data_IF_125241050884
#
_entry.id   IF_125241050884
#
_cell.length_a   1.000
_cell.length_b   1.000
_cell.length_c   1.000
_cell.angle_alpha   90.00
_cell.angle_beta   90.00
_cell.angle_gamma   90.00
#
_symmetry.space_group_name_H-M   'P 1'
#
loop_
_entity.id
_entity.type
_entity.pdbx_description
1 polymer ?
#
# COMPACT_ATOMS: atom_id res chain seq x y z
N UNK A 1 -54.01 1.04 -70.75
CA UNK A 1 -54.55 0.86 -69.25
C UNK A 1 -52.67 0.79 -68.98
N UNK A 2 -52.57 1.73 -68.14
CA UNK A 2 -50.96 1.86 -67.34
C UNK A 2 -51.33 2.15 -66.05
N UNK A 3 -51.09 1.14 -65.20
CA UNK A 3 -51.10 1.54 -63.85
C UNK A 3 -49.88 1.29 -63.13
N UNK A 4 -49.40 2.78 -62.52
CA UNK A 4 -48.27 3.28 -62.09
C UNK A 4 -47.97 3.34 -60.78
N UNK A 5 -47.61 1.98 -59.77
CA UNK A 5 -47.37 1.96 -58.35
C UNK A 5 -46.32 2.86 -58.03
N UNK A 6 -46.54 3.84 -57.13
CA UNK A 6 -45.75 5.00 -56.68
C UNK A 6 -45.14 3.90 -55.34
N UNK A 7 -44.07 4.18 -55.41
CA UNK A 7 -43.32 3.45 -53.94
C UNK A 7 -42.74 4.60 -53.32
N UNK A 8 -43.30 4.56 -52.15
CA UNK A 8 -42.75 5.45 -50.85
C UNK A 8 -41.84 5.10 -50.46
N UNK A 9 -41.20 5.76 -50.49
CA UNK A 9 -39.42 5.44 -49.53
C UNK A 9 -39.42 6.02 -48.18
N UNK A 10 -39.98 4.79 -47.23
CA UNK A 10 -39.98 5.39 -45.83
C UNK A 10 -38.42 5.64 -45.18
N UNK A 11 -37.58 6.76 -44.92
CA UNK A 11 -36.51 6.79 -44.75
C UNK A 11 -36.66 7.21 -43.18
N UNK A 12 -36.22 5.92 -42.24
CA UNK A 12 -36.12 5.97 -40.77
C UNK A 12 -34.87 6.76 -40.61
N UNK A 13 -35.05 7.85 -39.90
CA UNK A 13 -34.08 8.69 -39.58
C UNK A 13 -33.90 7.81 -38.08
N UNK A 14 -32.35 6.95 -37.93
CA UNK A 14 -32.19 6.82 -36.72
C UNK A 14 -31.70 7.47 -35.78
N UNK A 15 -32.46 8.41 -35.27
CA UNK A 15 -31.42 9.34 -34.37
C UNK A 15 -30.88 8.42 -32.85
N UNK A 16 -29.45 7.81 -33.17
CA UNK A 16 -28.57 7.86 -32.49
C UNK A 16 -28.55 8.48 -30.86
N UNK A 17 -29.03 8.72 -29.81
CA UNK A 17 -28.88 9.10 -28.77
C UNK A 17 -27.45 8.97 -28.20
N UNK A 18 -26.47 9.65 -28.62
CA UNK A 18 -25.50 9.73 -27.39
C UNK A 18 -25.75 10.50 -26.45
N UNK A 19 -26.01 8.89 -25.82
CA UNK A 19 -25.49 9.18 -24.10
C UNK A 19 -24.62 9.71 -24.05
N UNK A 20 -24.41 11.17 -23.14
CA UNK A 20 -23.28 11.51 -22.53
C UNK A 20 -22.39 10.89 -21.63
N UNK A 21 -21.29 10.23 -21.53
CA UNK A 21 -20.14 9.76 -20.73
C UNK A 21 -20.13 10.09 -19.51
N UNK A 22 -20.62 10.88 -18.80
CA UNK A 22 -20.35 11.07 -17.95
C UNK A 22 -19.00 10.53 -17.13
N UNK A 23 -17.79 10.92 -17.48
CA UNK A 23 -16.69 10.62 -17.01
C UNK A 23 -16.81 11.19 -15.12
N UNK A 24 -16.90 9.96 -14.62
CA UNK A 24 -16.98 10.38 -13.06
C UNK A 24 -15.32 10.52 -12.08
N UNK A 25 -15.48 11.98 -12.15
CA UNK A 25 -14.41 12.61 -11.40
C UNK A 25 -14.21 11.38 -10.16
N UNK A 26 -13.09 10.44 -10.32
CA UNK A 26 -12.48 10.12 -9.31
C UNK A 26 -11.97 11.65 -8.29
N UNK A 27 -12.25 11.08 -7.31
CA UNK A 27 -11.16 11.89 -5.96
C UNK A 27 -9.72 11.65 -6.07
N UNK A 28 -8.46 12.68 -6.34
CA UNK A 28 -7.56 12.47 -6.30
C UNK A 28 -6.74 12.69 -4.47
N UNK A 29 -5.95 12.01 -3.69
CA UNK A 29 -5.83 11.85 -2.50
C UNK A 29 -4.02 11.73 -2.57
N UNK A 30 -3.35 12.87 -2.41
CA UNK A 30 -1.96 12.71 -1.64
C UNK A 30 -1.31 12.25 -0.28
N UNK A 31 -0.76 11.25 -0.02
CA UNK A 31 -0.18 10.81 0.91
C UNK A 31 0.31 12.04 1.85
N UNK A 32 0.20 12.11 3.42
CA UNK A 32 1.17 12.90 4.14
C UNK A 32 1.64 12.39 5.15
N UNK A 33 3.39 11.89 4.73
CA UNK A 33 4.16 11.27 5.74
C UNK A 33 3.90 11.73 7.34
N UNK A 34 4.17 13.33 6.97
CA UNK A 34 4.47 14.38 8.42
C UNK A 34 2.96 13.99 9.22
N UNK A 35 2.06 13.40 8.62
CA UNK A 35 0.80 13.24 9.43
C UNK A 35 0.62 11.91 9.51
N UNK A 36 1.47 11.05 9.39
CA UNK A 36 1.22 9.72 9.05
C UNK A 36 2.11 9.00 10.01
N UNK A 37 1.53 7.89 10.61
CA UNK A 37 2.58 6.49 11.10
C UNK A 37 2.56 5.28 10.19
N UNK A 38 3.80 5.30 10.11
CA UNK A 38 3.72 3.67 9.57
C UNK A 38 5.39 3.00 10.06
N UNK A 39 4.84 1.64 10.82
CA UNK A 39 6.13 1.02 11.34
C UNK A 39 6.21 -0.11 10.93
N UNK A 40 7.33 -0.72 11.23
CA UNK A 40 7.77 -1.97 11.03
C UNK A 40 8.18 -2.78 12.32
N UNK A 41 7.77 -3.44 13.14
CA UNK A 41 8.24 -4.35 14.27
C UNK A 41 8.58 -5.78 13.49
N UNK A 42 10.26 -5.76 14.23
CA UNK A 42 11.08 -6.78 13.58
C UNK A 42 11.24 -7.66 15.56
N UNK A 43 10.64 -8.89 15.24
CA UNK A 43 10.55 -9.67 16.25
C UNK A 43 12.08 -10.64 16.50
N UNK A 44 12.30 -10.99 17.14
CA UNK A 44 13.48 -11.76 17.59
C UNK A 44 12.95 -13.40 17.27
N UNK A 45 14.64 -14.05 16.66
CA UNK A 45 14.24 -15.58 16.71
C UNK A 45 15.64 -15.84 17.65
N UNK A 46 15.26 -17.96 17.10
CA UNK A 46 16.78 -18.55 17.68
C UNK A 46 16.82 -18.86 19.01
N UNK A 47 17.65 -19.55 19.63
CA UNK A 47 17.50 -20.51 20.90
C UNK A 47 18.14 -19.65 22.19
N UNK A 48 19.11 -18.54 21.78
CA UNK A 48 18.62 -17.40 22.91
C UNK A 48 17.55 -16.45 22.73
N UNK A 49 16.79 -15.87 21.99
CA UNK A 49 15.46 -15.37 22.00
C UNK A 49 15.25 -13.99 22.78
N UNK A 50 15.36 -14.68 24.17
CA UNK A 50 14.77 -14.22 25.39
C UNK A 50 15.87 -13.17 25.79
N UNK A 51 16.80 -13.33 25.48
CA UNK A 51 18.38 -12.26 25.55
C UNK A 51 18.17 -11.04 24.53
N UNK A 52 17.37 -10.89 23.47
CA UNK A 52 17.39 -9.68 23.00
C UNK A 52 15.66 -9.17 22.96
N UNK A 53 15.50 -8.30 22.25
CA UNK A 53 14.22 -7.03 22.45
C UNK A 53 13.89 -7.25 20.44
N UNK A 54 12.37 -6.80 20.50
CA UNK A 54 12.05 -6.62 19.78
C UNK A 54 12.55 -5.04 19.17
N UNK A 55 12.94 -5.19 17.65
CA UNK A 55 13.07 -3.31 17.25
C UNK A 55 12.02 -2.95 16.53
N UNK A 56 11.95 -1.38 16.29
CA UNK A 56 11.61 -0.82 15.80
C UNK A 56 11.50 0.13 14.85
N UNK A 57 11.18 0.21 13.62
CA UNK A 57 11.27 1.05 12.56
C UNK A 57 10.44 2.08 12.13
N UNK A 58 10.52 3.04 12.51
CA UNK A 58 9.57 4.00 11.27
C UNK A 58 9.72 4.37 9.85
N UNK A 59 9.06 4.02 9.31
CA UNK A 59 9.13 4.50 7.66
C UNK A 59 8.71 6.03 7.81
N UNK A 60 9.82 7.23 7.47
CA UNK A 60 9.23 8.57 7.39
C UNK A 60 9.30 9.31 5.68
N UNK A 61 10.09 8.41 4.83
CA UNK A 61 9.95 8.78 3.63
C UNK A 61 9.17 7.78 2.44
N UNK A 62 8.10 8.31 2.23
CA UNK A 62 7.02 7.39 1.38
C UNK A 62 6.44 8.60 0.70
N UNK A 63 5.82 8.68 -0.46
CA UNK A 63 5.13 8.86 -1.28
C UNK A 63 3.97 7.88 -1.50
N UNK A 64 2.76 8.67 -1.95
CA UNK A 64 1.57 7.75 -1.97
C UNK A 64 0.08 8.61 -2.70
N UNK A 65 -0.41 7.71 -3.85
CA UNK A 65 -1.56 8.44 -4.43
C UNK A 65 -2.68 7.17 -4.03
N UNK A 66 -3.55 7.78 -3.71
CA UNK A 66 -5.03 7.54 -4.00
C UNK A 66 -5.91 7.80 -5.12
N UNK A 67 -6.33 6.80 -5.84
CA UNK A 67 -7.42 7.89 -6.71
C UNK A 67 -8.77 6.73 -6.53
N UNK A 68 -9.45 7.36 -5.57
CA UNK A 68 -10.98 7.28 -4.73
C UNK A 68 -11.85 7.05 -5.88
N UNK A 69 -13.15 6.39 -6.52
CA UNK A 69 -14.15 6.22 -6.74
C UNK A 69 -15.32 6.36 -5.93
N UNK A 70 -15.96 7.29 -5.67
CA UNK A 70 -17.61 7.85 -4.44
C UNK A 70 -18.13 6.70 -5.03
N UNK A 71 -18.67 6.81 -6.04
CA UNK A 71 -19.57 5.59 -6.87
C UNK A 71 -19.20 4.18 -6.63
N UNK A 72 -18.01 3.46 -6.71
CA UNK A 72 -18.01 2.76 -7.22
C UNK A 72 -16.41 2.20 -6.48
N UNK A 73 -16.02 2.60 -5.33
CA UNK A 73 -15.56 2.32 -3.81
C UNK A 73 -14.18 1.34 -4.62
N UNK A 74 -14.87 -0.04 -4.97
CA UNK A 74 -13.94 -1.24 -4.84
C UNK A 74 -12.63 -0.81 -6.39
N UNK A 75 -13.47 0.33 -7.43
CA UNK A 75 -12.78 0.38 -8.40
C UNK A 75 -11.21 1.80 -7.81
N UNK A 76 -11.25 1.84 -7.01
CA UNK A 76 -10.10 2.71 -6.60
C UNK A 76 -8.76 1.75 -6.61
N UNK A 77 -7.78 2.67 -6.33
CA UNK A 77 -6.58 2.68 -6.48
C UNK A 77 -5.56 3.37 -5.57
N UNK A 78 -4.55 2.22 -5.27
CA UNK A 78 -3.76 2.75 -3.93
C UNK A 78 -2.35 2.68 -4.68
N UNK A 79 -1.37 3.72 -4.68
CA UNK A 79 -0.17 3.54 -5.08
C UNK A 79 0.63 4.09 -3.68
N UNK A 80 1.84 3.61 -3.31
CA UNK A 80 3.09 3.80 -2.27
C UNK A 80 4.36 3.62 -2.81
N UNK A 81 5.04 4.16 -2.66
CA UNK A 81 6.02 4.11 -2.84
C UNK A 81 7.48 4.90 -1.64
N UNK A 82 8.14 3.66 -1.14
CA UNK A 82 8.99 4.40 0.31
C UNK A 82 10.20 4.47 -0.25
N UNK A 83 10.97 5.35 0.09
CA UNK A 83 12.12 5.26 0.29
C UNK A 83 13.43 4.56 0.84
N UNK A 84 13.87 3.44 0.74
CA UNK A 84 14.19 2.53 1.56
C UNK A 84 15.43 3.04 2.66
N UNK A 85 16.00 4.03 2.41
CA UNK A 85 17.27 4.78 2.97
C UNK A 85 16.67 5.83 3.89
N UNK A 86 15.43 5.67 4.48
CA UNK A 86 13.73 6.43 4.92
C UNK A 86 13.72 5.52 6.18
N UNK A 87 14.22 4.55 6.12
CA UNK A 87 14.02 3.66 7.33
C UNK A 87 14.48 3.69 8.48
N UNK A 88 13.88 4.02 9.61
CA UNK A 88 14.93 4.50 10.83
C UNK A 88 14.14 3.38 11.70
N UNK A 89 15.35 3.23 12.56
CA UNK A 89 15.36 2.42 14.15
C UNK A 89 15.13 3.50 14.63
N UNK A 90 13.95 2.76 15.85
CA UNK A 90 14.08 3.92 17.13
C UNK A 90 13.77 3.13 18.28
N UNK A 91 14.01 3.45 19.74
CA UNK A 91 13.68 3.09 20.90
C UNK A 91 14.87 2.42 21.75
N UNK A 92 15.58 2.44 20.71
CA UNK A 92 17.39 1.54 21.36
C UNK A 92 18.25 2.88 21.81
N UNK A 93 19.33 2.71 22.21
CA UNK A 93 20.16 3.17 23.20
C UNK A 93 21.23 3.86 21.58
N UNK A 94 22.05 5.49 21.62
CA UNK A 94 22.34 5.85 20.22
C UNK A 94 23.41 4.77 19.65
N UNK A 95 24.34 3.98 20.47
CA UNK A 95 25.17 2.85 19.94
C UNK A 95 24.61 1.86 19.02
N UNK A 96 23.96 0.93 19.73
CA UNK A 96 23.25 0.05 19.43
C UNK A 96 21.97 0.15 18.17
N UNK A 97 21.21 1.53 17.96
CA UNK A 97 20.30 1.98 16.96
C UNK A 97 21.35 2.28 15.97
N UNK A 98 22.66 2.45 16.07
CA UNK A 98 23.55 2.92 15.04
C UNK A 98 24.22 1.92 14.05
N UNK A 99 24.44 0.63 14.90
CA UNK A 99 24.72 -0.62 14.26
C UNK A 99 23.30 -1.46 13.59
N UNK A 100 22.56 -1.51 14.62
CA UNK A 100 21.05 -2.12 13.58
C UNK A 100 20.75 -1.01 12.63
N UNK A 101 20.70 0.58 12.39
CA UNK A 101 20.64 0.83 10.97
C UNK A 101 21.88 0.46 10.00
N UNK A 102 22.38 0.38 10.40
CA UNK A 102 23.48 -0.10 9.23
C UNK A 102 23.38 -1.50 9.01
N UNK A 103 23.08 -2.11 9.36
CA UNK A 103 23.03 -3.47 9.39
C UNK A 103 21.72 -3.83 8.55
N UNK A 104 21.08 -3.13 9.00
CA UNK A 104 19.29 -3.24 8.25
C UNK A 104 19.73 -2.30 6.74
N UNK A 105 20.46 -1.50 6.16
CA UNK A 105 20.59 -0.64 5.26
C UNK A 105 21.02 -1.89 4.30
N UNK A 106 22.83 -2.18 4.89
CA UNK A 106 23.61 -2.89 4.27
C UNK A 106 22.96 -4.51 3.78
N UNK A 107 22.64 -4.94 4.78
CA UNK A 107 22.08 -6.52 4.97
C UNK A 107 20.34 -6.86 4.66
N UNK A 108 19.81 -6.15 5.42
CA UNK A 108 19.01 -6.76 5.00
C UNK A 108 17.80 -5.60 3.52
N UNK A 109 18.39 -4.54 3.75
CA UNK A 109 17.65 -3.90 2.75
C UNK A 109 18.19 -3.91 1.33
N UNK A 110 19.97 -3.07 1.65
CA UNK A 110 20.49 -3.29 0.51
C UNK A 110 20.32 -2.40 -0.26
N UNK A 111 19.80 -0.81 0.14
CA UNK A 111 19.84 0.15 0.01
C UNK A 111 20.15 0.61 -1.35
N UNK A 112 21.20 0.93 -1.24
CA UNK A 112 22.44 1.15 -2.36
C UNK A 112 21.80 0.32 -3.36
N UNK A 113 21.38 -0.70 -3.60
CA UNK A 113 21.36 -2.09 -4.70
C UNK A 113 19.58 -1.83 -5.02
N UNK A 114 18.53 -1.55 -3.95
CA UNK A 114 17.03 -1.08 -4.00
C UNK A 114 16.87 -0.24 -3.23
N UNK A 115 16.72 1.12 -3.75
CA UNK A 115 16.23 2.61 -3.21
C UNK A 115 14.77 2.22 -2.81
N UNK A 116 14.41 1.86 -3.19
CA UNK A 116 12.34 2.12 -3.30
C UNK A 116 12.12 0.49 -2.80
N UNK A 117 10.80 0.58 -2.10
CA UNK A 117 10.25 -0.43 -1.98
C UNK A 117 8.70 0.14 -2.46
N UNK A 118 8.27 -0.45 -3.61
CA UNK A 118 6.88 -0.27 -4.12
C UNK A 118 5.84 -0.96 -3.29
N UNK A 119 4.43 -0.54 -3.57
CA UNK A 119 3.32 -0.85 -3.58
C UNK A 119 2.29 -0.44 -3.98
N UNK A 120 1.74 -1.30 -4.95
CA UNK A 120 0.28 -0.96 -6.01
C UNK A 120 -0.77 -2.23 -5.56
N UNK A 121 -2.01 -1.69 -5.41
CA UNK A 121 -3.01 -1.84 -5.31
C UNK A 121 -3.73 -3.01 -6.31
N UNK A 122 -3.92 -4.13 -6.47
CA UNK A 122 -4.88 -4.90 -7.37
C UNK A 122 -6.47 -5.21 -7.64
N UNK A 123 -6.70 -5.05 -6.14
CA UNK A 123 -8.21 -5.23 -5.93
C UNK A 123 -8.73 -4.31 -4.07
N UNK A 124 -9.45 -3.84 -4.86
CA UNK A 124 -10.35 -3.04 -2.97
C UNK A 124 -11.39 -3.63 -2.84
N UNK A 125 -11.06 -4.78 -1.54
CA UNK A 125 -12.87 -5.30 -1.26
C UNK A 125 -13.15 -4.35 -0.27
N UNK A 126 -14.50 -3.80 0.16
CA UNK A 126 -14.61 -3.22 1.25
C UNK A 126 -16.34 -3.61 1.40
N UNK A 127 -16.78 -3.09 2.76
CA UNK A 127 -17.89 -3.56 3.13
C UNK A 127 -18.46 -2.40 2.75
N UNK A 128 -19.83 -2.20 3.25
CA UNK A 128 -20.89 -1.45 3.35
C UNK A 128 -20.26 0.21 4.17
N UNK A 129 -20.28 1.29 3.92
CA UNK A 129 -20.11 2.29 4.69
C UNK A 129 -20.92 2.23 5.63
N UNK A 130 -20.21 2.72 6.95
CA UNK A 130 -20.75 3.64 8.22
C UNK A 130 -20.34 4.95 8.29
N UNK A 131 -21.29 5.73 8.26
CA UNK A 131 -20.42 7.35 9.05
C UNK A 131 -19.53 7.38 8.03
N UNK A 132 -18.93 6.93 6.76
CA UNK A 132 -18.09 7.29 5.74
C UNK A 132 -16.95 6.30 6.39
N UNK A 133 -17.26 5.48 6.86
CA UNK A 133 -15.79 4.68 7.90
C UNK A 133 -16.18 3.28 6.93
N UNK A 134 -15.31 2.90 5.93
CA UNK A 134 -15.39 1.46 5.31
C UNK A 134 -14.51 0.01 6.30
N UNK A 135 -14.85 -0.77 6.42
CA UNK A 135 -14.12 -2.14 6.55
C UNK A 135 -13.58 -2.93 5.75
N UNK A 136 -12.78 -3.11 5.54
CA UNK A 136 -12.58 -4.25 4.33
C UNK A 136 -10.91 -5.01 3.89
N UNK A 137 -10.15 -5.08 2.88
CA UNK A 137 -9.11 -5.50 2.75
C UNK A 137 -8.76 -4.78 1.20
N UNK A 138 -7.20 -4.45 0.72
CA UNK A 138 -6.85 -4.47 -0.25
C UNK A 138 -6.13 -5.43 -0.50
N UNK A 139 -5.69 -5.87 -1.57
CA UNK A 139 -4.88 -7.09 -1.98
C UNK A 139 -4.03 -6.18 -3.02
N UNK A 140 -3.09 -6.30 -3.30
CA UNK A 140 -1.87 -5.70 -4.15
C UNK A 140 -0.38 -6.52 -4.17
N UNK A 141 0.21 -5.96 -4.85
CA UNK A 141 1.70 -6.45 -4.83
C UNK A 141 2.88 -5.30 -4.00
N UNK A 142 3.68 -5.70 -3.17
CA UNK A 142 4.59 -5.56 -2.82
C UNK A 142 5.73 -5.62 -3.69
N UNK A 143 6.76 -5.07 -3.65
CA UNK A 143 7.87 -4.87 -4.65
C UNK A 143 9.41 -4.41 -3.35
N UNK A 144 9.97 -5.47 -2.78
CA UNK A 144 10.86 -5.17 -2.03
C UNK A 144 12.09 -5.86 -2.12
N UNK A 145 13.05 -5.26 -2.45
CA UNK A 145 14.75 -5.60 -2.84
C UNK A 145 14.42 -6.38 -4.38
N UNK A 146 13.86 -6.04 -4.82
CA UNK A 146 13.22 -5.78 -6.29
C UNK A 146 12.41 -7.56 -6.78
N UNK A 147 12.01 -8.15 -5.31
CA UNK A 147 11.03 -9.75 -5.55
C UNK A 147 9.78 -8.79 -5.00
N UNK A 148 8.45 -9.13 -6.17
CA UNK A 148 7.39 -8.88 -5.58
C UNK A 148 6.59 -10.00 -5.69
N UNK A 149 5.62 -10.03 -4.74
CA UNK A 149 4.84 -10.75 -4.16
C UNK A 149 3.09 -9.66 -3.54
N UNK A 150 2.12 -10.82 -3.62
CA UNK A 150 0.92 -10.69 -3.62
C UNK A 150 0.83 -10.70 -1.99
N UNK A 151 -0.33 -9.33 -1.38
CA UNK A 151 -0.08 -9.74 -0.10
C UNK A 151 -2.07 -8.91 0.20
N UNK A 152 -2.22 -9.80 0.55
CA UNK A 152 -3.69 -8.99 1.10
C UNK A 152 -3.59 -8.23 2.43
N UNK A 153 -4.08 -7.10 2.55
CA UNK A 153 -3.72 -6.13 3.87
C UNK A 153 -5.23 -5.58 4.59
N UNK A 154 -5.28 -6.11 5.61
CA UNK A 154 -6.62 -5.91 6.10
C UNK A 154 -6.88 -4.14 6.56
N UNK A 155 -7.85 -3.51 6.27
CA UNK A 155 -7.88 -1.78 6.88
C UNK A 155 -9.69 -1.33 7.41
N UNK A 156 -9.08 -0.49 7.80
CA UNK A 156 -10.65 1.02 7.91
C UNK A 156 -9.98 1.75 7.36
N UNK A 157 -10.89 2.70 6.21
CA UNK A 157 -10.57 3.53 5.39
C UNK A 157 -11.81 4.48 6.17
N UNK A 158 -11.32 5.74 5.84
CA UNK A 158 -12.29 6.79 6.08
C UNK A 158 -12.09 7.54 5.05
N UNK A 159 -13.05 8.29 4.47
CA UNK A 159 -13.09 9.02 3.75
C UNK A 159 -14.13 10.17 3.52
N UNK A 160 -13.67 11.60 3.58
CA UNK A 160 -14.29 12.97 3.41
C UNK A 160 -13.94 13.18 1.93
N UNK A 161 -15.19 14.26 1.83
CA UNK A 161 -14.09 14.97 0.49
C UNK A 161 -13.30 15.88 0.46
N UNK A 162 -12.28 16.35 1.90
CA UNK A 162 -11.34 16.66 1.60
C UNK A 162 -10.27 15.57 1.75
N UNK A 163 -10.46 14.60 3.04
CA UNK A 163 -8.99 13.79 3.27
C UNK A 163 -9.67 12.55 3.36
N UNK A 164 -8.39 11.69 3.67
CA UNK A 164 -8.93 10.08 3.55
C UNK A 164 -7.85 9.76 4.73
N UNK A 165 -8.14 8.78 5.47
CA UNK A 165 -7.36 7.96 6.43
C UNK A 165 -7.41 6.57 6.65
N UNK A 166 -6.43 5.86 6.02
CA UNK A 166 -6.06 4.14 5.97
C UNK A 166 -5.47 3.91 7.44
N UNK A 167 -6.42 2.66 8.05
CA UNK A 167 -5.55 2.20 9.06
C UNK A 167 -5.54 0.41 9.32
N UNK A 168 -4.83 0.39 9.42
CA UNK A 168 -4.47 -1.18 9.48
C UNK A 168 -2.89 -1.89 9.85
N UNK A 169 -3.32 -3.15 10.09
CA UNK A 169 -1.93 -4.07 10.49
C UNK A 169 -1.66 -5.42 9.94
N UNK A 170 -0.53 -5.88 9.25
CA UNK A 170 -0.14 -6.72 8.53
C UNK A 170 0.94 -7.86 8.80
N UNK A 171 1.05 -8.46 8.42
CA UNK A 171 2.56 -9.46 8.66
C UNK A 171 2.71 -9.88 7.72
N UNK A 172 4.45 -9.85 7.15
CA UNK A 172 5.03 -10.51 5.87
C UNK A 172 6.24 -10.99 5.97
N UNK A 173 6.51 -11.92 5.44
CA UNK A 173 7.66 -12.63 5.61
C UNK A 173 9.28 -12.01 5.25
N UNK A 174 10.75 -11.85 5.97
CA UNK A 174 11.37 -10.79 4.89
C UNK A 174 11.57 -11.82 4.00
N UNK A 175 11.73 -12.99 4.01
CA UNK A 175 12.50 -14.43 3.56
C UNK A 175 11.22 -14.71 1.94
N UNK A 176 10.13 -14.34 2.05
CA UNK A 176 9.35 -14.06 0.80
C UNK A 176 10.01 -13.16 -0.18
N UNK A 177 10.60 -11.91 0.05
CA UNK A 177 11.32 -10.64 -0.60
C UNK A 177 12.89 -11.09 -0.47
N UNK A 178 13.14 -11.98 -0.14
CA UNK A 178 15.23 -12.39 0.66
C UNK A 178 15.98 -11.41 0.78
N UNK A 179 14.92 -11.00 1.81
CA UNK A 179 15.46 -10.41 3.44
C UNK A 179 16.14 -11.52 3.69
N UNK A 180 17.34 -11.47 4.51
CA UNK A 180 18.35 -12.65 5.47
C UNK A 180 18.27 -11.84 6.36
N UNK A 181 17.59 -12.69 7.42
CA UNK A 181 18.06 -12.55 8.86
C UNK A 181 19.05 -12.22 9.24
N UNK A 182 19.39 -11.04 10.41
CA UNK A 182 20.62 -10.48 10.93
C UNK A 182 20.29 -11.65 12.31
N UNK A 183 21.83 -11.96 12.05
CA UNK A 183 22.28 -13.06 13.27
C UNK A 183 23.25 -12.57 13.85
N UNK A 184 23.06 -12.36 15.57
CA UNK A 184 24.53 -11.89 16.04
C UNK A 184 25.04 -13.20 17.26
N UNK A 185 26.10 -12.82 17.69
CA UNK A 185 26.43 -14.05 19.15
C UNK A 185 26.73 -15.50 18.17
N UNK A 186 27.45 -15.54 17.14
CA UNK A 186 27.34 -16.21 16.40
C UNK A 186 26.17 -17.15 16.01
N UNK A 187 24.95 -16.50 15.68
CA UNK A 187 24.00 -17.42 14.94
C UNK A 187 22.88 -17.52 16.11
N UNK A 188 22.99 -17.71 17.38
CA UNK A 188 22.20 -18.21 18.26
C UNK A 188 21.46 -17.11 18.54
N UNK A 189 21.36 -15.76 18.62
CA UNK A 189 19.77 -14.61 18.72
C UNK A 189 19.36 -14.13 16.86
N UNK A 190 18.70 -14.13 16.53
CA UNK A 190 18.43 -13.60 15.12
C UNK A 190 17.22 -13.28 15.24
N UNK A 191 17.30 -11.87 14.53
CA UNK A 191 15.68 -11.26 13.50
C UNK A 191 14.78 -12.60 13.02
N UNK A 192 13.60 -11.62 13.77
CA UNK A 192 12.36 -12.82 13.06
C UNK A 192 12.54 -12.40 11.95
N UNK A 193 11.78 -13.57 11.02
CA UNK A 193 11.51 -13.63 9.51
C UNK A 193 10.30 -12.98 9.54
N UNK A 194 9.13 -12.96 10.66
CA UNK A 194 8.08 -12.67 10.41
C UNK A 194 8.26 -10.93 10.73
N UNK A 195 7.74 -9.98 9.76
CA UNK A 195 7.92 -8.27 9.96
C UNK A 195 6.48 -7.67 10.21
N UNK A 196 6.24 -7.91 11.60
CA UNK A 196 4.53 -6.63 11.72
C UNK A 196 4.78 -5.47 10.96
N UNK A 197 3.82 -5.03 10.13
CA UNK A 197 3.65 -3.53 10.14
C UNK A 197 2.57 -2.94 10.11
N UNK A 198 2.36 -1.91 10.76
CA UNK A 198 1.17 -1.17 11.54
C UNK A 198 1.51 -0.02 10.61
N UNK A 199 0.24 0.98 10.46
CA UNK A 199 0.14 1.47 9.61
C UNK A 199 -1.05 2.92 10.22
N UNK A 200 -0.79 4.19 10.18
CA UNK A 200 -2.07 4.68 9.83
C UNK A 200 -2.11 6.11 8.80
N UNK A 201 -2.54 5.64 7.94
CA UNK A 201 -1.93 6.86 6.74
C UNK A 201 -3.31 7.87 6.56
N UNK A 202 -2.39 9.17 5.99
CA UNK A 202 -3.40 10.68 6.04
C UNK A 202 -2.89 10.65 4.76
N UNK A 203 -4.31 11.30 3.77
CA UNK A 203 -4.09 11.56 2.43
C UNK A 203 -4.92 12.88 2.66
N UNK A 204 -4.96 13.76 1.53
CA UNK A 204 -5.70 14.88 1.67
C UNK A 204 -5.54 15.08 0.12
N UNK A 205 -6.84 15.59 -0.39
CA UNK A 205 -7.47 15.66 -1.54
C UNK A 205 -6.86 16.91 -2.29
N UNK A 206 -6.38 16.75 -3.87
CA UNK A 206 -5.78 17.77 -4.40
C UNK A 206 -6.79 18.53 -5.32
#
# INVERSE_FOLDING_TARGET
MQDTYRIASICALLLGSVLPSFSQEGWRFTLRPEESEFTVKVGRAGFLKVFGHDHLVEIRGFNGEVNWQPEQPEASSIRIEVQAASLTVVGEDEEERAQIQADMEAKALEVESYPQILFVSEELSLGDAEGGEYRGRVTGQITLRGVTNTVTIPLTLTVSEQSLRAQGEFQIKGSDFGVEQISVAGGTVKTSDDLELTFDLVGVRE
#
